data_IF_888202580296
#
_entry.id   IF_888202580296
#
_cell.length_a   1.000
_cell.length_b   1.000
_cell.length_c   1.000
_cell.angle_alpha   90.00
_cell.angle_beta   90.00
_cell.angle_gamma   90.00
#
_symmetry.space_group_name_H-M   'P 1'
#
loop_
_entity.id
_entity.type
_entity.pdbx_description
1 polymer ?
#
# COMPACT_ATOMS: atom_id res chain seq x y z
N UNK A 1 0.00 32.91 -63.87
CA UNK A 1 -0.74 32.84 -62.48
C UNK A 1 -1.38 31.02 -62.42
N UNK A 2 -0.58 30.13 -61.96
CA UNK A 2 -1.63 28.67 -61.79
C UNK A 2 -0.94 28.57 -59.91
N UNK A 3 -1.88 28.28 -59.33
CA UNK A 3 -1.53 28.11 -57.86
C UNK A 3 -0.74 27.29 -57.41
N UNK A 4 0.15 27.01 -56.45
CA UNK A 4 0.60 25.80 -55.83
C UNK A 4 0.02 25.09 -55.25
N UNK A 5 -0.48 24.03 -55.68
CA UNK A 5 -1.00 22.99 -55.53
C UNK A 5 -0.43 21.82 -53.85
N UNK A 6 -1.26 22.74 -52.99
CA UNK A 6 -1.37 21.80 -51.53
C UNK A 6 0.10 20.82 -51.48
N UNK A 7 0.94 21.74 -50.69
CA UNK A 7 1.81 20.98 -49.38
C UNK A 7 0.77 20.93 -48.37
N UNK A 8 0.33 19.79 -48.20
CA UNK A 8 -1.26 19.62 -46.95
C UNK A 8 -1.07 17.70 -46.89
N UNK A 9 -0.21 17.28 -47.60
CA UNK A 9 -0.03 15.65 -47.15
C UNK A 9 0.62 16.27 -45.48
N UNK A 10 -0.40 16.55 -44.51
CA UNK A 10 -0.51 16.58 -43.24
C UNK A 10 0.36 15.30 -43.45
N UNK A 11 1.72 15.10 -42.87
CA UNK A 11 2.25 13.87 -41.92
C UNK A 11 0.90 13.41 -40.74
N UNK A 12 -0.23 13.40 -41.06
CA UNK A 12 -0.88 12.55 -39.60
C UNK A 12 0.69 11.21 -39.57
N UNK A 13 1.33 11.73 -38.36
CA UNK A 13 1.64 11.13 -37.43
C UNK A 13 1.19 10.14 -36.70
N UNK A 14 0.90 8.87 -37.02
CA UNK A 14 -0.01 8.18 -36.32
C UNK A 14 0.79 8.36 -35.11
N UNK A 15 -0.52 8.59 -33.96
CA UNK A 15 -0.07 8.56 -32.55
C UNK A 15 0.14 7.06 -32.22
N UNK A 16 1.20 6.46 -31.46
CA UNK A 16 1.12 5.36 -31.30
C UNK A 16 -0.28 5.45 -30.32
N UNK A 17 -0.33 4.19 -30.73
CA UNK A 17 -1.65 3.23 -30.06
C UNK A 17 -1.62 3.61 -28.56
N UNK A 18 -2.84 4.11 -27.44
CA UNK A 18 -2.63 4.53 -26.58
C UNK A 18 -2.38 2.90 -25.95
N UNK A 19 -1.51 2.69 -24.97
CA UNK A 19 -1.22 1.72 -23.86
C UNK A 19 -2.85 1.25 -23.60
N UNK A 20 -3.40 0.30 -23.95
CA UNK A 20 -4.53 -0.59 -23.34
C UNK A 20 -3.73 -0.98 -21.62
N UNK A 21 -4.45 -0.12 -20.95
CA UNK A 21 -4.56 -0.03 -19.72
C UNK A 21 -6.00 -1.01 -19.09
N UNK A 22 -5.53 -1.90 -18.29
CA UNK A 22 -6.58 -2.81 -17.52
C UNK A 22 -7.02 -1.89 -16.50
N UNK A 23 -8.25 -1.86 -16.40
CA UNK A 23 -8.91 -0.87 -15.35
C UNK A 23 -8.77 -1.87 -14.03
N UNK A 24 -9.15 -1.02 -12.94
CA UNK A 24 -9.44 -1.38 -11.79
C UNK A 24 -11.03 -1.90 -11.62
N UNK A 25 -10.63 -3.73 -11.23
CA UNK A 25 -11.37 -4.46 -11.41
C UNK A 25 -12.21 -4.44 -10.40
N UNK A 26 -12.40 -4.01 -8.87
CA UNK A 26 -13.37 -3.31 -7.94
C UNK A 26 -14.35 -1.88 -8.76
N UNK A 27 -14.91 -2.33 -9.26
CA UNK A 27 -15.76 -1.13 -9.69
C UNK A 27 -15.79 -0.10 -8.65
N UNK A 28 -16.01 1.11 -8.87
CA UNK A 28 -16.00 1.94 -7.72
C UNK A 28 -16.88 1.60 -6.38
N UNK A 29 -16.70 1.57 -5.65
CA UNK A 29 -17.63 1.70 -4.04
C UNK A 29 -18.93 1.30 -4.52
N UNK A 30 -19.82 0.53 -4.82
CA UNK A 30 -20.75 0.22 -5.50
C UNK A 30 -21.81 1.09 -4.90
N UNK A 31 -23.11 1.52 -5.46
CA UNK A 31 -24.16 1.99 -5.30
C UNK A 31 -24.50 1.00 -4.60
N UNK A 32 -25.04 1.89 -3.23
CA UNK A 32 -25.34 1.19 -2.13
C UNK A 32 -24.18 0.28 -1.18
N UNK A 33 -22.77 1.14 -0.52
CA UNK A 33 -22.23 0.84 0.28
C UNK A 33 -21.99 2.00 0.93
N UNK A 34 -22.56 2.39 2.74
CA UNK A 34 -21.84 3.74 2.97
C UNK A 34 -20.53 3.49 2.87
N UNK A 35 -20.05 5.08 2.56
CA UNK A 35 -18.21 5.05 1.71
C UNK A 35 -17.98 5.12 3.76
N UNK A 36 -18.39 4.75 4.70
CA UNK A 36 -17.80 4.86 5.84
C UNK A 36 -18.18 3.40 6.81
N UNK A 37 -18.40 2.65 5.49
CA UNK A 37 -18.36 1.13 6.03
C UNK A 37 -17.15 0.38 6.01
N UNK A 38 -16.60 -0.38 6.89
CA UNK A 38 -15.43 -0.33 7.50
C UNK A 38 -15.43 -2.23 6.51
N UNK A 39 -14.27 -1.85 5.33
CA UNK A 39 -13.64 -2.91 4.75
C UNK A 39 -12.99 -4.13 5.91
N UNK A 40 -13.34 -5.39 4.91
CA UNK A 40 -12.73 -6.90 6.11
C UNK A 40 -11.17 -6.45 5.68
N UNK A 41 -10.17 -7.01 6.29
CA UNK A 41 -9.24 -7.17 6.13
C UNK A 41 -9.12 -7.66 5.02
N UNK A 42 -9.45 -8.57 4.55
CA UNK A 42 -9.52 -8.99 2.74
C UNK A 42 -9.66 -8.54 1.68
N UNK A 43 -10.57 -7.82 2.00
CA UNK A 43 -11.18 -6.95 1.50
C UNK A 43 -10.05 -5.38 1.26
N UNK A 44 -9.64 -4.88 1.98
CA UNK A 44 -9.16 -3.94 1.95
C UNK A 44 -7.33 -4.54 1.57
N UNK A 45 -6.97 -5.88 1.79
CA UNK A 45 -5.80 -6.34 1.47
C UNK A 45 -5.99 -6.30 0.03
N UNK A 46 -7.40 -6.84 -0.84
CA UNK A 46 -7.32 -6.99 -2.58
C UNK A 46 -7.59 -5.79 -3.03
N UNK A 47 -7.89 -4.71 -2.39
CA UNK A 47 -8.03 -3.31 -3.15
C UNK A 47 -6.28 -3.04 -2.65
N UNK A 48 -5.54 -3.13 -2.29
CA UNK A 48 -4.59 -2.48 -2.44
C UNK A 48 -3.41 -3.31 -2.79
N UNK A 49 -3.58 -4.21 -3.10
CA UNK A 49 -3.01 -5.33 -4.35
C UNK A 49 -3.56 -4.86 -5.63
N UNK A 50 -4.85 -4.81 -5.90
CA UNK A 50 -5.00 -4.05 -7.14
C UNK A 50 -4.77 -2.82 -7.70
N UNK A 51 -5.10 -1.85 -6.83
CA UNK A 51 -4.35 -0.32 -7.06
C UNK A 51 -2.84 -0.57 -7.22
N UNK A 52 -2.40 -1.76 -6.47
CA UNK A 52 -0.82 -1.30 -6.86
C UNK A 52 -0.02 -1.85 -8.18
N UNK A 53 -1.48 -3.09 -8.70
CA UNK A 53 -0.67 -3.48 -9.93
C UNK A 53 -1.84 -2.78 -10.96
N UNK A 54 -2.47 -1.88 -10.62
CA UNK A 54 -3.14 -0.55 -11.87
C UNK A 54 -1.83 0.22 -11.99
N UNK A 55 -1.39 0.58 -11.04
CA UNK A 55 -0.26 1.98 -10.61
C UNK A 55 0.83 1.56 -11.63
N UNK A 56 1.10 -0.36 -11.95
CA UNK A 56 2.30 -0.72 -12.14
C UNK A 56 2.17 -0.17 -13.73
N UNK A 57 1.06 -0.51 -14.05
CA UNK A 57 0.94 -0.30 -15.59
C UNK A 57 1.33 0.96 -16.64
N UNK A 58 1.47 2.24 -15.37
CA UNK A 58 2.05 3.70 -16.11
C UNK A 58 3.46 3.72 -15.66
N UNK A 59 4.28 4.12 -16.75
CA UNK A 59 5.24 4.40 -16.58
C UNK A 59 5.26 5.88 -16.54
N UNK A 60 5.11 6.26 -15.16
CA UNK A 60 4.71 7.61 -15.02
C UNK A 60 5.40 7.92 -13.33
N UNK A 61 6.13 8.75 -12.51
CA UNK A 61 6.61 9.78 -11.52
C UNK A 61 5.67 9.31 -10.39
N UNK A 62 4.40 9.47 -10.22
CA UNK A 62 3.30 9.20 -9.61
C UNK A 62 3.01 8.06 -9.16
N UNK A 63 2.86 7.10 -10.07
CA UNK A 63 2.70 5.88 -10.18
C UNK A 63 3.59 4.77 -9.73
N UNK A 64 4.55 5.06 -10.06
CA UNK A 64 5.66 4.73 -8.98
C UNK A 64 5.82 5.22 -7.32
N UNK A 65 5.76 6.18 -7.45
CA UNK A 65 5.91 6.76 -5.99
C UNK A 65 4.58 6.10 -5.52
N UNK A 66 3.18 6.08 -6.21
CA UNK A 66 1.74 5.30 -5.35
C UNK A 66 2.32 3.68 -5.17
N UNK A 67 3.26 3.08 -6.09
CA UNK A 67 3.42 1.85 -5.47
C UNK A 67 4.50 1.51 -4.50
N UNK A 68 5.22 2.71 -4.16
CA UNK A 68 6.09 2.57 -3.34
C UNK A 68 5.84 2.50 -1.73
N UNK A 69 4.84 4.34 -1.93
CA UNK A 69 3.75 4.08 -0.14
C UNK A 69 3.01 2.74 -0.39
N UNK A 70 2.38 2.66 -1.05
CA UNK A 70 2.00 1.07 -0.99
C UNK A 70 2.34 0.11 -0.63
N UNK A 71 3.72 -0.28 -0.52
CA UNK A 71 4.88 -0.95 -0.17
C UNK A 71 5.11 -0.82 0.51
N UNK A 72 5.79 0.22 1.24
CA UNK A 72 5.77 0.91 2.57
C UNK A 72 4.75 0.53 3.41
N UNK A 73 3.78 1.14 3.26
CA UNK A 73 2.46 0.75 4.01
C UNK A 73 2.53 -0.69 4.47
N UNK A 74 2.25 -1.47 3.78
CA UNK A 74 2.45 -3.22 3.80
C UNK A 74 3.61 -3.55 4.98
N UNK A 75 4.67 -3.00 4.49
CA UNK A 75 6.17 -3.10 5.58
C UNK A 75 5.64 -2.89 6.50
N UNK A 76 5.41 -1.32 6.76
CA UNK A 76 4.70 -0.80 8.07
C UNK A 76 3.93 -1.88 8.98
N UNK A 77 3.04 -2.33 8.60
CA UNK A 77 1.68 -3.07 8.96
C UNK A 77 2.50 -4.39 9.73
N UNK A 78 3.11 -5.29 8.61
CA UNK A 78 3.54 -5.86 8.68
C UNK A 78 4.96 -5.57 9.99
N UNK A 79 5.40 -5.00 10.20
CA UNK A 79 6.68 -4.88 11.04
C UNK A 79 5.64 -4.32 12.24
N UNK A 80 4.92 -3.14 12.47
CA UNK A 80 3.90 -2.97 13.32
C UNK A 80 3.65 -3.96 13.83
N UNK A 81 2.79 -5.32 13.44
CA UNK A 81 2.37 -6.65 13.67
C UNK A 81 3.21 -7.33 14.64
N UNK A 82 4.12 -7.43 14.12
CA UNK A 82 5.41 -8.68 14.60
C UNK A 82 5.63 -8.10 16.10
N UNK A 83 6.10 -6.48 15.87
CA UNK A 83 6.55 -5.82 17.11
C UNK A 83 5.35 -5.98 18.37
N UNK A 84 4.09 -6.04 17.77
CA UNK A 84 2.87 -5.82 19.24
C UNK A 84 2.98 -7.75 19.37
N UNK A 85 3.18 -8.75 18.66
CA UNK A 85 3.09 -9.90 18.83
C UNK A 85 4.54 -10.43 19.80
N UNK A 86 5.64 -9.90 19.37
CA UNK A 86 6.67 -9.96 20.35
C UNK A 86 6.82 -9.11 21.38
N UNK A 87 6.06 -7.81 21.79
CA UNK A 87 5.81 -7.58 23.08
C UNK A 87 4.80 -8.30 24.15
N UNK A 88 3.55 -9.12 23.11
CA UNK A 88 3.37 -10.43 23.85
C UNK A 88 3.79 -11.29 24.47
N UNK A 89 4.65 -11.61 23.21
CA UNK A 89 4.95 -12.83 23.86
C UNK A 89 6.28 -12.43 25.00
N UNK A 90 7.03 -11.70 25.02
CA UNK A 90 7.64 -11.34 26.31
C UNK A 90 6.92 -10.76 27.18
N UNK A 91 5.83 -10.32 27.35
CA UNK A 91 4.73 -9.42 28.47
C UNK A 91 4.30 -11.30 29.14
N UNK A 92 4.16 -12.68 28.07
CA UNK A 92 3.87 -13.35 28.54
C UNK A 92 4.95 -14.61 29.29
N UNK A 93 6.27 -14.30 28.83
CA UNK A 93 7.12 -14.55 29.33
C UNK A 93 7.64 -14.06 30.69
N UNK A 94 7.30 -13.11 30.71
CA UNK A 94 7.92 -12.29 32.15
C UNK A 94 6.97 -12.41 33.41
N UNK A 95 5.57 -13.44 33.30
CA UNK A 95 4.87 -13.62 34.02
C UNK A 95 5.08 -15.33 34.32
N UNK A 96 6.12 -15.86 33.54
CA UNK A 96 6.46 -17.11 34.18
C UNK A 96 7.85 -17.12 34.36
N UNK A 97 8.64 -16.13 34.19
CA UNK A 97 10.00 -16.19 34.39
C UNK A 97 10.59 -16.24 36.15
N UNK A 98 11.73 -17.02 36.13
CA UNK A 98 12.16 -17.55 37.07
C UNK A 98 12.87 -16.63 38.08
N UNK A 99 13.45 -15.92 37.50
CA UNK A 99 13.93 -14.34 38.20
C UNK A 99 13.22 -13.04 38.11
N UNK A 100 12.96 -12.34 39.21
CA UNK A 100 12.73 -11.24 39.00
C UNK A 100 13.50 -10.24 37.93
N UNK A 101 14.99 -10.05 37.65
CA UNK A 101 15.79 -9.44 37.38
C UNK A 101 15.12 -10.05 35.68
N UNK A 102 15.01 -10.69 35.27
CA UNK A 102 14.63 -11.37 34.36
C UNK A 102 13.44 -11.53 33.63
N UNK A 103 12.49 -11.41 34.13
CA UNK A 103 10.65 -10.80 34.26
C UNK A 103 10.75 -9.15 34.01
N UNK A 104 11.63 -8.39 34.62
CA UNK A 104 11.60 -7.16 34.64
C UNK A 104 12.37 -6.44 33.00
N UNK A 105 13.15 -7.56 32.70
CA UNK A 105 13.94 -7.22 31.42
C UNK A 105 13.01 -7.50 30.36
N UNK A 106 12.19 -8.42 30.42
CA UNK A 106 11.70 -9.18 29.51
C UNK A 106 10.17 -7.74 29.21
N UNK A 107 10.01 -7.27 30.48
CA UNK A 107 9.05 -6.26 30.64
C UNK A 107 9.46 -5.08 30.09
N UNK A 108 10.26 -4.66 30.01
CA UNK A 108 11.46 -3.55 29.88
C UNK A 108 11.10 -4.08 28.00
N UNK A 109 11.89 -4.82 27.27
CA UNK A 109 11.58 -5.03 26.03
C UNK A 109 10.60 -4.93 25.56
N UNK A 110 9.33 -5.69 25.96
CA UNK A 110 8.08 -5.35 25.63
C UNK A 110 7.38 -3.99 25.22
N UNK A 111 7.90 -3.27 26.28
CA UNK A 111 7.33 -2.02 26.53
C UNK A 111 8.14 -0.73 25.29
N UNK A 112 9.60 -1.46 25.08
CA UNK A 112 10.11 -0.99 24.55
C UNK A 112 9.94 -0.83 22.67
N UNK A 113 9.24 -1.97 22.33
CA UNK A 113 8.18 -2.64 21.26
C UNK A 113 6.96 -1.57 20.71
N UNK A 114 6.21 -1.54 22.12
CA UNK A 114 4.91 -1.14 22.45
C UNK A 114 5.13 1.01 22.43
N UNK A 115 6.31 1.17 22.73
CA UNK A 115 6.57 2.54 22.97
C UNK A 115 6.88 3.17 21.61
N UNK A 116 7.76 2.58 20.48
CA UNK A 116 7.63 2.80 19.26
C UNK A 116 6.44 3.34 18.42
N UNK A 117 5.53 2.77 19.51
CA UNK A 117 4.23 3.19 17.93
C UNK A 117 3.31 4.24 18.96
N UNK A 118 3.71 4.16 19.83
CA UNK A 118 2.51 5.35 20.96
C UNK A 118 2.71 6.18 20.69
N UNK A 119 1.39 7.30 20.25
CA UNK A 119 1.39 8.49 19.58
C UNK A 119 2.04 8.33 18.09
N UNK A 120 2.09 7.90 17.17
CA UNK A 120 2.39 7.19 15.93
C UNK A 120 0.33 7.48 15.20
#
# INVERSE_FOLDING_TARGET
>A
MQAAQNSAAAVAVQAQPRPEFAPLRTTPIGHSADPHSPLTNREARRLVNEVRDWARQFDAPDACALVHAMNDMERLLVRVWTEIDESVLRLHLSATASTPERAESLRREAIGYLSRWNGR
#
